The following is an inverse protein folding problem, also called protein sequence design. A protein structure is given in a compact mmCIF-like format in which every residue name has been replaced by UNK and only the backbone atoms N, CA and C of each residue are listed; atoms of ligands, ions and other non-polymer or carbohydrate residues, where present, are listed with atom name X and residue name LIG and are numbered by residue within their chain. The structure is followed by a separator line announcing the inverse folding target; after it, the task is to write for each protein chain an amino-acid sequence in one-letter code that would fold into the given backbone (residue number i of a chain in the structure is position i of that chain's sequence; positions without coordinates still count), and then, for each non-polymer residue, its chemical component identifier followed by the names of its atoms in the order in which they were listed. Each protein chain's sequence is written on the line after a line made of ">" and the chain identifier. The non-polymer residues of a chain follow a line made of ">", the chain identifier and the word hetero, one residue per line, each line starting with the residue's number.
data_IF_466487368327
#
_entry.id   IF_466487368327
#
_cell.length_a   1.000
_cell.length_b   1.000
_cell.length_c   1.000
_cell.angle_alpha   90.00
_cell.angle_beta   90.00
_cell.angle_gamma   90.00
#
_symmetry.space_group_name_H-M   'P 1'
#
loop_
_entity.id
_entity.type
_entity.pdbx_description
1 polymer ?
#
# COMPACT_ATOMS: atom_id res chain seq x y z
N UNK A 1 -33.22 56.23 5.78
CA UNK A 1 -33.71 54.40 5.83
C UNK A 1 -32.33 53.98 4.96
N UNK A 2 -32.06 54.25 3.87
CA UNK A 2 -31.35 53.36 2.92
C UNK A 2 -29.85 53.60 3.19
N UNK A 3 -29.36 54.04 4.27
CA UNK A 3 -27.88 53.67 4.90
C UNK A 3 -28.30 52.64 6.02
N UNK A 4 -29.59 52.66 6.75
CA UNK A 4 -29.76 51.53 7.54
C UNK A 4 -30.03 50.27 7.29
N UNK A 5 -30.82 50.43 6.26
CA UNK A 5 -30.65 48.64 4.90
C UNK A 5 -29.39 48.35 4.54
N UNK A 6 -28.54 49.46 4.09
CA UNK A 6 -27.40 48.69 3.50
C UNK A 6 -26.22 48.30 5.26
N UNK A 7 -26.37 49.50 6.30
CA UNK A 7 -25.38 48.92 7.46
C UNK A 7 -26.38 47.30 7.81
N UNK A 8 -27.53 47.14 7.46
CA UNK A 8 -27.84 45.84 8.16
C UNK A 8 -28.03 44.16 7.33
N UNK A 9 -27.78 45.28 5.48
CA UNK A 9 -27.32 43.88 4.83
C UNK A 9 -26.16 43.49 5.06
N UNK A 10 -25.11 44.43 5.26
CA UNK A 10 -23.58 44.26 5.79
C UNK A 10 -23.38 43.69 6.95
N UNK A 11 -24.38 43.63 7.93
CA UNK A 11 -24.13 42.91 9.15
C UNK A 11 -24.43 41.46 9.24
N UNK A 12 -25.62 41.52 8.28
CA UNK A 12 -26.39 39.78 8.52
C UNK A 12 -25.43 39.01 7.27
N UNK A 13 -24.78 39.70 5.94
CA UNK A 13 -23.73 38.92 5.42
C UNK A 13 -22.15 38.27 6.24
N UNK A 14 -22.17 40.14 7.04
CA UNK A 14 -20.57 39.02 8.14
C UNK A 14 -21.26 38.05 8.84
N UNK A 15 -22.44 38.36 9.66
CA UNK A 15 -22.79 37.06 10.54
C UNK A 15 -23.03 35.88 9.94
N UNK A 16 -23.33 35.44 8.58
CA UNK A 16 -23.66 34.37 7.63
C UNK A 16 -22.41 33.92 7.24
N UNK A 17 -21.07 34.66 7.18
CA UNK A 17 -19.88 34.73 6.77
C UNK A 17 -19.37 33.97 7.81
N UNK A 18 -19.50 34.28 9.31
CA UNK A 18 -18.77 33.73 10.48
C UNK A 18 -19.37 31.98 10.95
N UNK A 19 -20.61 31.92 10.53
CA UNK A 19 -21.50 30.67 10.75
C UNK A 19 -20.83 29.33 10.04
N UNK A 20 -20.19 29.50 8.68
CA UNK A 20 -19.80 28.57 7.77
C UNK A 20 -18.91 27.68 8.35
N UNK A 21 -19.10 27.10 8.67
CA UNK A 21 -18.09 25.50 9.58
C UNK A 21 -16.95 25.53 8.58
N UNK A 22 -15.44 26.14 8.98
CA UNK A 22 -14.17 25.70 9.14
C UNK A 22 -14.03 24.20 8.40
N UNK A 23 -15.02 23.31 7.73
CA UNK A 23 -14.29 22.08 7.58
C UNK A 23 -12.57 21.69 7.41
N UNK A 24 -12.40 21.07 8.54
CA UNK A 24 -10.73 20.96 8.54
C UNK A 24 -10.54 20.14 7.42
N UNK A 25 -9.50 20.16 6.74
CA UNK A 25 -8.99 19.46 6.06
C UNK A 25 -8.15 18.34 6.31
N UNK A 26 -8.71 17.00 6.18
CA UNK A 26 -7.59 16.00 7.41
C UNK A 26 -6.28 15.91 6.42
N UNK A 27 -5.34 15.80 7.08
CA UNK A 27 -4.06 16.03 6.55
C UNK A 27 -3.81 14.39 5.95
N UNK A 28 -3.16 14.32 5.04
CA UNK A 28 -3.26 13.12 4.42
C UNK A 28 -1.94 12.04 4.94
N UNK A 29 -2.36 11.00 4.97
CA UNK A 29 -1.36 9.85 5.43
C UNK A 29 0.20 10.11 5.35
N UNK A 30 0.60 9.58 6.55
CA UNK A 30 2.19 9.77 6.35
C UNK A 30 3.17 9.23 5.18
N UNK A 31 3.98 9.82 3.99
CA UNK A 31 4.68 8.87 3.57
C UNK A 31 5.51 7.55 4.05
N UNK A 32 5.78 6.78 3.19
CA UNK A 32 6.68 5.63 3.66
C UNK A 32 8.17 6.35 3.25
N UNK A 33 8.93 5.76 3.58
CA UNK A 33 10.17 5.78 3.58
C UNK A 33 10.88 4.60 3.26
N UNK A 34 11.67 4.52 2.39
CA UNK A 34 12.89 3.33 2.44
C UNK A 34 14.18 3.21 3.03
N UNK A 35 14.79 2.93 3.20
CA UNK A 35 15.84 2.86 4.38
C UNK A 35 17.36 3.45 4.22
N UNK A 36 16.99 4.67 3.21
CA UNK A 36 17.61 5.55 2.98
C UNK A 36 16.85 6.98 3.48
N UNK A 37 15.97 7.26 4.01
CA UNK A 37 14.61 8.00 4.66
C UNK A 37 14.36 8.31 3.35
N UNK A 38 14.26 8.42 2.06
CA UNK A 38 13.66 8.87 1.30
C UNK A 38 12.05 8.29 0.87
N UNK A 39 11.14 9.01 0.24
CA UNK A 39 9.91 8.94 -0.10
C UNK A 39 10.16 7.66 -0.83
N UNK A 40 8.48 6.77 -0.91
CA UNK A 40 8.66 5.95 -2.00
C UNK A 40 7.55 6.35 -2.99
N UNK A 41 7.81 6.30 -3.99
CA UNK A 41 7.00 6.57 -5.10
C UNK A 41 6.51 5.53 -6.00
N UNK A 42 5.43 5.70 -6.39
CA UNK A 42 4.38 4.88 -7.91
C UNK A 42 5.59 4.26 -9.14
N UNK A 43 5.90 3.58 -9.42
CA UNK A 43 6.44 3.40 -10.96
C UNK A 43 7.87 2.98 -10.27
N UNK A 44 8.97 3.66 -9.20
CA UNK A 44 10.00 2.83 -8.83
C UNK A 44 9.75 1.24 -8.09
N UNK A 45 11.13 0.55 -8.72
CA UNK A 45 11.29 -0.69 -8.18
C UNK A 45 11.82 -0.51 -6.55
N UNK A 46 11.36 -1.09 -5.95
CA UNK A 46 12.21 -1.54 -4.03
C UNK A 46 11.91 -2.86 -4.40
N UNK A 47 13.05 -3.25 -2.95
CA UNK A 47 12.87 -4.75 -2.16
C UNK A 47 12.42 -4.78 -0.91
N UNK A 48 12.09 -5.06 -0.73
CA UNK A 48 11.64 -5.71 0.66
C UNK A 48 12.19 -6.83 1.45
N UNK A 49 13.21 -6.20 2.14
CA UNK A 49 13.94 -6.90 3.16
C UNK A 49 13.74 -6.83 4.78
N UNK A 50 13.80 -7.82 5.35
CA UNK A 50 13.99 -8.44 6.74
C UNK A 50 14.40 -7.15 7.70
N UNK A 51 14.00 -6.26 8.39
CA UNK A 51 14.42 -5.57 9.34
C UNK A 51 16.02 -5.89 10.42
N UNK A 52 15.04 -7.36 10.67
CA UNK A 52 16.39 -8.33 11.62
C UNK A 52 17.16 -9.19 11.11
N UNK A 53 18.39 -8.87 11.28
CA UNK A 53 19.42 -9.62 10.27
C UNK A 53 19.85 -11.36 11.08
N UNK A 54 20.26 -11.72 10.08
CA UNK A 54 20.28 -13.43 10.15
C UNK A 54 19.24 -14.01 10.11
N UNK A 55 18.12 -13.48 9.65
CA UNK A 55 16.79 -13.96 9.38
C UNK A 55 16.40 -14.32 8.00
N UNK A 56 17.06 -14.63 7.06
CA UNK A 56 17.04 -14.72 5.95
C UNK A 56 17.41 -13.29 4.62
N UNK A 57 17.09 -13.35 3.49
CA UNK A 57 17.05 -12.07 2.65
C UNK A 57 15.75 -11.29 1.98
N UNK A 58 15.46 -11.03 1.01
CA UNK A 58 14.39 -10.07 0.84
C UNK A 58 13.31 -11.53 -0.28
N UNK A 59 12.38 -10.69 -0.38
CA UNK A 59 11.10 -11.79 -0.87
C UNK A 59 11.61 -12.05 -2.55
N UNK A 60 11.05 -13.14 -2.63
CA UNK A 60 10.94 -13.63 -4.15
C UNK A 60 9.70 -14.71 -4.34
N UNK A 61 9.63 -15.03 -5.95
CA UNK A 61 8.71 -15.61 -6.08
C UNK A 61 9.46 -17.41 -5.87
N UNK A 62 8.35 -18.00 -5.68
CA UNK A 62 8.92 -19.60 -5.86
C UNK A 62 7.53 -20.22 -6.07
N UNK A 63 8.15 -21.53 -6.44
CA UNK A 63 6.74 -22.84 -6.30
C UNK A 63 7.42 -23.27 -5.01
N UNK A 64 5.74 -23.33 -4.63
CA UNK A 64 5.55 -24.21 -3.01
C UNK A 64 5.75 -25.88 -2.77
N UNK A 65 5.99 -26.67 -4.10
CA UNK A 65 6.57 -28.17 -4.57
C UNK A 65 4.57 -28.21 -4.45
N UNK A 66 3.80 -28.19 -4.25
CA UNK A 66 2.39 -28.49 -4.64
C UNK A 66 1.85 -27.59 -5.86
N UNK A 67 2.45 -27.17 -6.37
CA UNK A 67 1.78 -26.33 -7.73
C UNK A 67 2.89 -25.70 -8.04
N UNK A 68 3.25 -25.74 -9.32
CA UNK A 68 4.42 -24.86 -10.38
C UNK A 68 3.90 -23.74 -10.88
N UNK A 69 2.58 -23.33 -10.58
CA UNK A 69 2.29 -21.87 -10.67
C UNK A 69 0.29 -21.78 -10.21
N UNK A 70 0.12 -20.55 -9.72
CA UNK A 70 0.92 -19.56 -9.86
C UNK A 70 1.96 -19.70 -8.47
N UNK A 71 3.06 -18.81 -8.78
CA UNK A 71 4.38 -18.84 -7.70
C UNK A 71 3.79 -18.05 -6.19
N UNK A 72 4.22 -18.64 -5.60
CA UNK A 72 4.05 -17.75 -3.74
C UNK A 72 5.24 -17.13 -3.56
N UNK A 73 4.52 -16.14 -3.04
CA UNK A 73 5.72 -15.09 -2.51
C UNK A 73 6.48 -15.42 -1.32
N UNK A 74 7.64 -15.64 -1.24
CA UNK A 74 8.29 -16.59 0.03
C UNK A 74 9.72 -15.39 0.37
N UNK A 75 9.99 -15.52 1.32
CA UNK A 75 11.32 -15.13 1.76
C UNK A 75 12.85 -16.17 1.23
N UNK A 76 13.94 -14.83 1.26
CA UNK A 76 14.70 -15.98 0.56
C UNK A 76 15.75 -16.33 2.09
N UNK A 77 16.48 -17.32 1.54
CA UNK A 77 17.19 -18.49 2.72
C UNK A 77 18.30 -17.42 3.30
N UNK A 78 19.23 -16.86 2.29
CA UNK A 78 20.38 -16.25 2.20
C UNK A 78 20.38 -14.87 2.34
N UNK A 79 20.75 -14.28 3.71
CA UNK A 79 20.94 -12.96 3.66
C UNK A 79 21.47 -11.86 2.70
N UNK A 80 22.30 -12.35 2.27
CA UNK A 80 23.04 -11.62 1.16
C UNK A 80 22.35 -11.83 -0.42
N UNK A 81 20.85 -12.44 -0.42
CA UNK A 81 19.95 -12.19 -1.19
C UNK A 81 18.92 -10.92 -1.10
N UNK A 82 19.08 -9.70 -2.23
CA UNK A 82 17.80 -8.69 -1.49
C UNK A 82 16.68 -9.34 -2.55
N UNK A 83 16.79 -10.50 -3.14
CA UNK A 83 15.44 -11.20 -3.64
C UNK A 83 14.90 -10.51 -5.22
N UNK A 84 13.71 -10.63 -4.64
CA UNK A 84 13.16 -9.82 -6.59
C UNK A 84 13.25 -8.43 -5.95
N UNK A 85 12.90 -7.37 -6.90
CA UNK A 85 12.51 -6.32 -7.14
C UNK A 85 10.82 -6.36 -7.48
N UNK A 86 10.00 -5.46 -6.74
CA UNK A 86 8.84 -5.24 -6.12
C UNK A 86 7.84 -3.39 -7.04
N UNK A 87 6.97 -3.69 -7.32
CA UNK A 87 6.59 -2.21 -7.75
C UNK A 87 5.40 -1.81 -6.60
N UNK A 88 4.87 -0.80 -5.78
CA UNK A 88 3.87 -0.57 -5.15
C UNK A 88 3.13 0.87 -5.84
N UNK A 89 1.54 0.10 -5.68
CA UNK A 89 0.61 1.01 -6.83
C UNK A 89 -0.70 1.63 -5.86
N UNK A 90 -0.60 3.00 -5.06
CA UNK A 90 -1.52 3.37 -4.32
C UNK A 90 -3.05 2.49 -5.39
N UNK A 91 -4.01 2.23 -5.06
CA UNK A 91 -5.51 1.73 -5.78
C UNK A 91 -6.23 3.28 -6.18
N UNK A 92 -5.66 4.21 -5.26
CA UNK A 92 -6.08 5.77 -5.54
C UNK A 92 -4.82 6.86 -6.14
N UNK A 93 -4.81 6.62 -7.59
CA UNK A 93 -3.10 6.39 -8.02
C UNK A 93 -2.80 7.93 -7.87
N UNK A 94 -4.06 9.43 -7.28
CA UNK A 94 -4.04 10.66 -7.57
C UNK A 94 -2.57 11.39 -6.88
N UNK A 95 -1.96 10.72 -6.56
CA UNK A 95 -0.75 11.43 -5.38
C UNK A 95 0.65 10.67 -5.64
N UNK A 96 0.78 9.83 -6.77
CA UNK A 96 2.58 9.38 -7.09
C UNK A 96 3.44 8.82 -5.74
N UNK A 97 3.05 9.13 -4.46
CA UNK A 97 3.87 8.87 -3.32
C UNK A 97 2.71 7.93 -2.38
N UNK A 98 3.84 7.06 -2.02
CA UNK A 98 3.13 5.73 -1.36
C UNK A 98 3.31 6.12 0.39
N UNK A 99 1.72 5.62 0.54
CA UNK A 99 1.28 6.43 2.12
C UNK A 99 0.44 5.38 3.23
N UNK A 100 1.35 5.23 4.49
CA UNK A 100 0.91 4.75 5.12
C UNK A 100 -0.84 4.32 4.93
N UNK A 101 -1.74 3.07 5.77
CA UNK A 101 -2.68 3.11 5.63
C UNK A 101 -3.69 3.37 4.37
N UNK A 102 -2.35 3.34 2.94
CA UNK A 102 -3.47 3.53 1.97
C UNK A 102 -3.66 1.85 1.38
N UNK A 103 -4.76 1.81 0.69
CA UNK A 103 -4.33 0.42 -0.40
C UNK A 103 -3.67 0.15 -1.30
N UNK A 104 -2.93 -0.66 -1.23
CA UNK A 104 -1.87 -0.65 -2.48
C UNK A 104 -1.87 -1.86 -2.89
N UNK A 105 -1.66 -2.18 -4.63
CA UNK A 105 -1.59 -3.60 -5.24
C UNK A 105 -0.23 -3.28 -5.32
N UNK A 106 0.75 -4.98 -5.25
CA UNK A 106 1.66 -5.01 -5.14
C UNK A 106 2.08 -5.91 -6.35
N UNK A 107 3.19 -5.70 -6.86
CA UNK A 107 3.66 -7.00 -8.03
C UNK A 107 5.27 -7.04 -8.21
N UNK A 108 5.88 -8.18 -8.51
CA UNK A 108 7.43 -8.36 -8.69
C UNK A 108 7.30 -7.59 -9.94
N UNK A 109 8.38 -7.26 -10.61
CA UNK A 109 8.96 -6.64 -11.96
C UNK A 109 9.99 -7.48 -12.60
N UNK A 110 10.31 -8.22 -11.94
CA UNK A 110 10.63 -9.53 -12.71
C UNK A 110 9.98 -10.42 -13.43
N UNK A 111 10.63 -10.90 -14.26
CA UNK A 111 9.82 -11.97 -15.08
C UNK A 111 9.61 -13.50 -14.68
N UNK A 112 8.52 -13.83 -14.55
CA UNK A 112 8.03 -15.27 -14.44
C UNK A 112 7.71 -16.44 -15.17
N UNK A 113 8.48 -17.29 -14.50
CA UNK A 113 8.11 -18.61 -15.96
C UNK A 113 6.19 -18.77 -15.99
N UNK A 114 5.50 -18.52 -14.95
CA UNK A 114 3.87 -18.42 -15.04
C UNK A 114 3.44 -16.87 -15.95
N UNK A 115 3.19 -17.63 -17.22
CA UNK A 115 2.50 -16.55 -17.97
C UNK A 115 0.95 -16.00 -17.22
N UNK A 116 0.91 -15.54 -16.14
CA UNK A 116 0.50 -15.02 -15.18
C UNK A 116 0.38 -13.45 -14.30
N UNK A 117 0.03 -12.93 -14.12
CA UNK A 117 0.00 -11.88 -13.04
C UNK A 117 1.20 -12.21 -11.91
N UNK A 118 2.12 -10.72 -11.69
CA UNK A 118 2.81 -11.03 -10.94
C UNK A 118 2.55 -10.38 -9.60
N UNK A 119 0.87 -9.73 -9.92
CA UNK A 119 0.59 -8.91 -8.91
C UNK A 119 0.58 -9.99 -7.46
N UNK A 120 0.61 -9.55 -6.17
CA UNK A 120 0.07 -10.20 -4.94
C UNK A 120 -1.43 -10.50 -4.64
N UNK A 121 -1.52 -11.39 -4.45
CA UNK A 121 -3.37 -12.05 -4.17
C UNK A 121 -3.17 -12.93 -2.63
N UNK A 122 -4.26 -12.52 -1.72
CA UNK A 122 -4.20 -14.03 -0.66
C UNK A 122 -4.71 -14.99 -1.85
N UNK A 123 -4.29 -16.02 -1.88
CA UNK A 123 -4.90 -17.66 -1.94
C UNK A 123 -5.80 -17.90 -0.97
N UNK A 124 -6.49 -18.73 -1.31
CA UNK A 124 -7.92 -19.76 -0.47
C UNK A 124 -6.96 -20.19 0.48
N UNK A 125 -7.71 -20.15 1.80
CA UNK A 125 -6.92 -20.65 3.33
C UNK A 125 -6.43 -21.86 2.98
N UNK A 126 -5.54 -22.16 3.23
CA UNK A 126 -4.91 -23.64 3.60
C UNK A 126 -4.99 -24.49 4.83
N UNK A 127 -6.52 -25.33 4.64
CA UNK A 127 -6.73 -26.17 5.07
C UNK A 127 -5.50 -27.09 6.74
N UNK A 128 -4.11 -27.16 5.81
CA UNK A 128 -3.47 -28.17 6.28
C UNK A 128 -2.58 -27.47 7.45
N UNK A 129 -2.61 -25.86 6.15
CA UNK A 129 -1.47 -25.36 7.57
C UNK A 129 -1.73 -24.15 8.55
N UNK A 130 -3.27 -23.89 8.45
CA UNK A 130 -4.58 -23.19 8.93
C UNK A 130 -4.13 -22.24 8.90
N UNK A 131 -3.41 -21.27 7.88
CA UNK A 131 -2.86 -19.87 7.13
C UNK A 131 -3.60 -19.55 5.81
N UNK A 132 -3.41 -18.32 5.64
CA UNK A 132 -3.30 -17.58 5.05
C UNK A 132 -2.36 -17.45 3.75
N UNK A 133 -2.12 -17.63 2.78
CA UNK A 133 -0.95 -17.43 1.95
C UNK A 133 -0.80 -16.35 1.10
N UNK A 134 0.28 -15.21 0.95
CA UNK A 134 0.57 -14.60 -0.31
C UNK A 134 0.86 -14.97 -1.29
N UNK A 135 0.33 -15.18 -2.91
CA UNK A 135 0.88 -15.87 -4.04
C UNK A 135 0.58 -14.77 -4.74
N UNK A 136 1.28 -15.34 -6.24
CA UNK A 136 0.69 -14.43 -7.38
C UNK A 136 -0.53 -14.55 -8.00
N UNK A 137 -0.44 -13.85 -9.58
CA UNK A 137 -1.68 -14.30 -10.54
C UNK A 137 -3.22 -13.43 -9.46
N UNK A 138 -2.60 -12.38 -8.91
CA UNK A 138 -3.59 -11.27 -8.23
C UNK A 138 -3.92 -10.20 -9.54
N UNK A 139 -5.35 -10.02 -9.51
CA UNK A 139 -5.88 -8.82 -10.40
C UNK A 139 -5.86 -7.77 -9.71
N UNK A 140 -4.99 -6.48 -9.98
CA UNK A 140 -4.87 -5.10 -10.03
C UNK A 140 -5.79 -4.20 -9.69
N UNK A 141 -6.21 -3.89 -8.72
CA UNK A 141 -7.69 -2.85 -8.73
C UNK A 141 -7.94 -2.22 -7.48
N UNK A 142 -8.72 -1.85 -7.55
CA UNK A 142 -9.89 -1.34 -6.11
C UNK A 142 -10.37 -2.78 -4.74
N UNK A 143 -9.52 -2.80 -3.91
CA UNK A 143 -9.83 -3.54 -3.06
C UNK A 143 -11.54 -3.45 -2.58
N UNK A 144 -12.50 -4.45 -3.12
CA UNK A 144 -13.47 -4.41 -2.95
C UNK A 144 -14.36 -5.93 -2.52
N UNK A 145 -15.60 -5.68 -2.00
CA UNK A 145 -16.31 -7.28 -1.62
C UNK A 145 -15.90 -8.40 -2.19
N UNK A 146 -16.37 -7.83 -3.94
CA UNK A 146 -16.84 -8.83 -5.11
C UNK A 146 -15.96 -9.27 -5.79
N UNK A 147 -14.82 -8.70 -5.54
CA UNK A 147 -13.66 -9.13 -6.64
C UNK A 147 -12.32 -9.19 -5.78
N UNK A 148 -11.51 -10.62 -6.13
CA UNK A 148 -10.57 -11.05 -5.18
C UNK A 148 -9.44 -10.22 -5.44
N UNK A 149 -9.67 -8.61 -5.74
CA UNK A 149 -8.62 -7.68 -5.92
C UNK A 149 -7.80 -7.60 -4.46
N UNK A 150 -6.72 -7.35 -4.64
CA UNK A 150 -5.41 -7.89 -3.39
C UNK A 150 -5.51 -6.65 -3.11
N UNK A 151 -5.84 -5.04 -1.91
CA UNK A 151 -5.27 -4.32 -1.16
C UNK A 151 -4.43 -4.53 -0.18
N UNK A 152 -3.30 -4.36 -0.34
CA UNK A 152 -2.35 -4.62 0.58
C UNK A 152 -2.35 -3.15 1.21
N UNK A 153 -2.33 -3.21 2.77
CA UNK A 153 -2.01 -1.67 3.46
C UNK A 153 -0.82 -1.85 4.32
N UNK A 154 0.11 -0.78 3.81
CA UNK A 154 1.85 -0.57 4.69
C UNK A 154 1.31 0.02 5.70
N UNK A 155 2.21 0.15 7.25
CA UNK A 155 1.88 0.26 8.72
C UNK A 155 3.16 0.07 8.80
N UNK A 156 3.34 1.42 9.93
CA UNK A 156 4.87 1.89 10.51
C UNK A 156 4.44 0.86 11.94
N UNK A 157 5.58 -0.08 11.86
CA UNK A 157 5.94 -0.70 13.11
C UNK A 157 7.08 0.01 13.72
N UNK A 158 6.80 -0.40 15.09
CA UNK A 158 8.03 0.10 15.73
C UNK A 158 8.76 -1.37 16.14
N UNK A 159 10.12 -1.28 16.15
CA UNK A 159 10.99 -2.36 16.64
C UNK A 159 11.85 -1.80 17.92
N UNK A 160 11.10 -2.30 19.03
CA UNK A 160 12.05 -1.96 20.50
C UNK A 160 13.10 -2.77 20.35
N UNK A 161 13.99 -2.19 20.34
CA UNK A 161 15.40 -2.44 20.73
C UNK A 161 15.48 -2.49 22.27
N UNK A 162 15.69 -3.84 22.41
CA UNK A 162 16.71 -3.92 24.10
C UNK A 162 17.51 -3.99 23.91
#
# INVERSE_FOLDING_TARGET
>A
MRAAILALSFLLFALAAGLVPKVAATAAPEPVLDVTGKILRTGTSYYILPVVRGRGGGLKMASTGRRTCPLAVVQERYEASNGLPLKLTPVNTKKGVVRVHTDLNIRFSAASICHQSTAWKLDNYDEWTKQWFVTTNGVEGNPGRKQRTTGSRLRSSKTSTS
#
